data_IF_793320709202
#
_entry.id   IF_793320709202
#
_cell.length_a   1.000
_cell.length_b   1.000
_cell.length_c   1.000
_cell.angle_alpha   90.00
_cell.angle_beta   90.00
_cell.angle_gamma   90.00
#
_symmetry.space_group_name_H-M   'P 1'
#
loop_
_entity.id
_entity.type
_entity.pdbx_description
1 polymer ?
#
# COMPACT_ATOMS: atom_id res chain seq x y z
N UNK A 1 20.09 -2.82 25.23
CA UNK A 1 18.63 -2.76 25.52
C UNK A 1 18.19 -2.63 23.68
N UNK A 2 17.64 -3.98 23.31
CA UNK A 2 17.03 -3.88 22.11
C UNK A 2 15.88 -3.94 22.34
N UNK A 3 15.34 -2.83 21.18
CA UNK A 3 13.63 -2.99 20.91
C UNK A 3 13.47 -3.82 20.76
N UNK A 4 12.68 -5.08 21.25
CA UNK A 4 11.93 -5.99 20.81
C UNK A 4 10.74 -5.53 19.91
N UNK A 5 11.04 -5.18 18.69
CA UNK A 5 10.00 -4.46 17.88
C UNK A 5 9.19 -5.80 17.48
N UNK A 6 7.50 -6.33 17.48
CA UNK A 6 6.54 -6.82 17.60
C UNK A 6 6.63 -6.77 15.82
N UNK A 7 6.42 -8.02 15.32
CA UNK A 7 6.56 -8.25 13.69
C UNK A 7 5.35 -7.15 13.57
N UNK A 8 5.17 -6.59 11.98
CA UNK A 8 4.22 -5.77 11.38
C UNK A 8 4.56 -5.88 10.44
N UNK A 9 3.61 -5.86 9.45
CA UNK A 9 2.96 -5.86 8.05
C UNK A 9 4.18 -5.06 7.05
N UNK A 10 4.63 -6.07 6.15
CA UNK A 10 5.54 -5.33 5.54
C UNK A 10 5.14 -3.65 4.80
N UNK A 11 4.15 -3.71 4.22
CA UNK A 11 3.44 -2.87 3.66
C UNK A 11 1.65 -2.65 4.40
N UNK A 12 1.12 -1.36 4.25
CA UNK A 12 -0.08 -0.67 4.35
C UNK A 12 -0.18 -1.71 3.30
N UNK A 13 -2.30 -2.89 3.50
CA UNK A 13 -3.07 -3.34 2.71
C UNK A 13 -4.30 -2.85 2.57
N UNK A 14 -5.25 -2.55 1.61
CA UNK A 14 -6.31 -2.55 1.96
C UNK A 14 -7.19 -3.73 2.78
N UNK A 15 -7.81 -3.78 3.02
CA UNK A 15 -8.43 -4.67 4.48
C UNK A 15 -8.08 -4.70 5.03
N UNK A 16 -6.87 -5.11 5.94
CA UNK A 16 -5.62 -5.14 6.73
C UNK A 16 -6.65 -5.63 8.20
N UNK A 17 -6.19 -6.31 8.59
CA UNK A 17 -7.17 -7.47 9.82
C UNK A 17 -6.33 -6.90 11.30
N UNK A 18 -5.20 -6.08 11.06
CA UNK A 18 -4.29 -5.56 12.68
C UNK A 18 -5.48 -5.18 13.69
N UNK A 19 -6.62 -4.29 13.22
CA UNK A 19 -7.77 -3.79 14.24
C UNK A 19 -8.82 -5.30 14.69
N UNK A 20 -8.65 -5.88 13.73
CA UNK A 20 -9.66 -7.49 14.12
C UNK A 20 -8.63 -8.53 14.54
N UNK A 21 -7.47 -8.23 14.82
CA UNK A 21 -6.36 -9.48 16.08
C UNK A 21 -7.19 -9.69 17.46
N UNK A 22 -7.65 -8.63 18.00
CA UNK A 22 -7.76 -9.10 18.94
C UNK A 22 -9.38 -10.19 19.17
N UNK A 23 -10.37 -10.21 18.12
CA UNK A 23 -11.29 -10.72 18.21
C UNK A 23 -10.85 -12.05 17.46
N UNK A 24 -10.17 -12.22 16.36
CA UNK A 24 -9.83 -13.05 15.61
C UNK A 24 -8.67 -14.19 16.66
N UNK A 25 -8.25 -13.65 17.62
CA UNK A 25 -7.32 -14.55 18.72
C UNK A 25 -8.37 -15.10 19.33
N UNK A 26 -9.64 -14.91 20.13
CA UNK A 26 -10.35 -15.55 20.76
C UNK A 26 -11.26 -17.13 20.08
N UNK A 27 -10.97 -17.45 18.79
CA UNK A 27 -11.17 -18.09 17.85
C UNK A 27 -9.91 -19.09 17.39
N UNK A 28 -8.89 -18.27 17.08
CA UNK A 28 -7.69 -19.33 17.13
C UNK A 28 -7.51 -20.40 17.69
N UNK A 29 -7.48 -21.77 17.10
CA UNK A 29 -7.18 -23.27 17.69
C UNK A 29 -6.13 -22.86 18.83
N UNK A 30 -5.61 -23.39 19.23
CA UNK A 30 -4.80 -23.53 20.92
C UNK A 30 -3.42 -23.97 20.02
N UNK A 31 -3.83 -24.82 19.09
CA UNK A 31 -2.62 -26.09 18.66
C UNK A 31 -2.64 -26.24 17.14
N UNK A 32 -1.61 -25.74 16.49
CA UNK A 32 -1.75 -25.95 15.26
C UNK A 32 0.06 -26.24 14.47
N UNK A 33 -0.49 -27.44 13.11
CA UNK A 33 1.14 -27.86 12.94
C UNK A 33 1.73 -26.25 12.01
N UNK A 34 1.54 -26.40 10.76
CA UNK A 34 1.40 -25.02 9.49
C UNK A 34 0.33 -23.99 9.87
N UNK A 35 1.20 -23.09 9.53
CA UNK A 35 0.30 -22.11 9.32
C UNK A 35 -0.40 -21.71 7.17
N UNK A 36 -1.02 -21.46 7.09
CA UNK A 36 -1.32 -21.14 5.94
C UNK A 36 -2.14 -20.18 5.58
N UNK A 37 -1.64 -19.09 4.58
CA UNK A 37 -2.97 -17.54 4.32
C UNK A 37 -2.87 -17.69 3.01
N UNK A 38 -3.69 -18.64 1.87
CA UNK A 38 -4.27 -17.77 0.77
C UNK A 38 -4.03 -16.60 -0.05
N UNK A 39 -4.54 -16.00 0.68
CA UNK A 39 -4.82 -14.45 0.58
C UNK A 39 -4.38 -13.33 1.08
N UNK A 40 -2.70 -13.23 1.57
CA UNK A 40 -1.99 -12.65 2.73
C UNK A 40 -1.82 -11.39 2.26
N UNK A 41 -2.00 -10.57 1.74
CA UNK A 41 -1.77 -9.39 1.53
C UNK A 41 -1.05 -8.69 2.44
N UNK A 42 -1.03 -7.44 3.19
CA UNK A 42 -0.30 -7.06 4.36
C UNK A 42 0.03 -8.12 5.43
N UNK A 43 -0.69 -9.36 5.49
CA UNK A 43 -0.40 -10.42 6.41
C UNK A 43 -0.12 -9.96 7.48
N UNK A 44 -1.21 -9.01 8.31
CA UNK A 44 -1.73 -8.72 9.59
C UNK A 44 -1.51 -10.21 10.90
N UNK A 45 -2.38 -10.92 9.87
CA UNK A 45 -2.62 -12.49 11.16
C UNK A 45 -0.98 -13.07 10.79
N UNK A 46 -0.49 -13.39 9.64
CA UNK A 46 0.69 -14.18 9.98
C UNK A 46 2.13 -13.24 10.75
N UNK A 47 1.84 -12.06 10.44
CA UNK A 47 3.06 -11.52 11.17
C UNK A 47 3.03 -11.07 12.64
N UNK A 48 1.38 -11.73 12.87
CA UNK A 48 1.26 -11.59 14.56
C UNK A 48 1.34 -13.06 15.25
N UNK A 49 1.30 -14.42 13.91
CA UNK A 49 0.89 -15.44 15.07
C UNK A 49 2.72 -15.99 14.80
N UNK A 50 3.36 -15.68 13.83
CA UNK A 50 4.49 -15.69 13.92
C UNK A 50 5.20 -17.18 14.00
N UNK A 51 4.32 -18.47 13.07
CA UNK A 51 4.58 -19.47 13.30
C UNK A 51 5.43 -20.24 12.58
N UNK A 52 5.94 -21.49 13.54
CA UNK A 52 7.42 -22.18 13.00
C UNK A 52 7.19 -22.28 11.59
N UNK A 53 6.36 -23.11 10.61
CA UNK A 53 5.93 -23.59 9.50
C UNK A 53 4.58 -22.74 9.01
N UNK A 54 5.37 -21.86 7.46
CA UNK A 54 4.14 -20.98 7.00
C UNK A 54 4.10 -20.86 5.53
N UNK A 55 2.94 -20.88 4.92
CA UNK A 55 2.82 -21.18 3.47
C UNK A 55 1.79 -19.56 3.21
N UNK A 56 2.55 -19.30 2.66
CA UNK A 56 1.74 -17.42 2.01
C UNK A 56 1.41 -17.27 1.23
N UNK A 57 0.26 -17.11 0.36
CA UNK A 57 -0.12 -16.67 -1.34
C UNK A 57 -0.70 -15.28 -1.29
N UNK A 58 -0.35 -14.95 -2.07
CA UNK A 58 -1.54 -13.49 -2.94
C UNK A 58 -1.74 -13.64 -4.71
N UNK A 59 -2.07 -13.36 -4.68
CA UNK A 59 -2.26 -13.37 -6.33
C UNK A 59 -1.13 -12.05 -7.19
N UNK A 60 -0.88 -11.06 -6.47
CA UNK A 60 0.07 -9.79 -6.79
C UNK A 60 1.02 -9.98 -6.62
N UNK A 61 1.44 -9.77 -7.90
CA UNK A 61 3.14 -9.78 -8.01
C UNK A 61 3.97 -9.41 -7.52
N UNK A 62 3.84 -7.49 -7.74
CA UNK A 62 4.26 -6.74 -6.56
C UNK A 62 4.70 -7.11 -5.11
N UNK A 63 3.08 -7.28 -4.62
CA UNK A 63 3.09 -8.01 -3.40
C UNK A 63 4.06 -9.56 -2.74
N UNK A 64 3.72 -10.09 -3.63
CA UNK A 64 4.97 -11.48 -3.75
C UNK A 64 6.48 -11.44 -4.12
N UNK A 65 7.01 -10.39 -4.85
CA UNK A 65 8.01 -9.99 -5.24
C UNK A 65 8.61 -9.18 -3.62
N UNK A 66 7.80 -8.11 -3.25
CA UNK A 66 8.10 -7.79 -2.34
C UNK A 66 8.70 -8.79 -1.04
N UNK A 67 7.88 -9.53 -0.63
CA UNK A 67 8.52 -10.73 0.57
C UNK A 67 9.26 -11.45 0.25
N UNK A 68 9.29 -11.81 -1.14
CA UNK A 68 10.67 -12.54 -1.69
C UNK A 68 12.30 -11.70 -1.65
N UNK A 69 11.85 -10.44 -2.04
CA UNK A 69 12.80 -9.39 -2.23
C UNK A 69 13.60 -9.18 -0.50
N UNK A 70 12.66 -8.76 0.19
CA UNK A 70 12.82 -8.94 1.71
C UNK A 70 13.51 -10.19 2.41
N UNK A 71 12.34 -11.27 1.92
CA UNK A 71 12.95 -12.46 2.35
C UNK A 71 15.01 -13.21 2.20
N UNK A 72 15.10 -12.67 0.77
CA UNK A 72 16.50 -12.99 0.24
C UNK A 72 17.27 -11.97 0.79
N UNK A 73 17.10 -10.83 0.98
CA UNK A 73 18.05 -9.73 0.91
C UNK A 73 18.49 -9.14 0.18
N UNK A 74 17.16 -9.38 -1.22
CA UNK A 74 17.93 -8.81 -2.60
C UNK A 74 18.35 -7.50 -2.88
N UNK A 75 19.95 -7.59 -2.79
CA UNK A 75 20.85 -6.47 -2.82
C UNK A 75 20.09 -5.03 -3.79
N UNK A 76 19.81 -5.51 -4.85
CA UNK A 76 19.11 -4.80 -6.23
C UNK A 76 17.97 -4.09 -5.58
N UNK A 77 16.95 -4.25 -5.12
CA UNK A 77 15.98 -3.93 -4.34
C UNK A 77 16.21 -2.69 -3.48
N UNK A 78 17.30 -3.28 -2.76
CA UNK A 78 17.24 -2.50 -1.00
C UNK A 78 18.42 -1.62 -2.17
N UNK A 79 19.19 -1.43 -2.98
CA UNK A 79 19.56 -0.60 -3.78
C UNK A 79 18.70 0.89 -4.49
N UNK A 80 17.87 0.21 -4.91
CA UNK A 80 16.81 1.14 -5.77
C UNK A 80 15.71 1.47 -4.33
N UNK A 81 15.70 0.97 -3.32
CA UNK A 81 14.72 1.55 -2.09
C UNK A 81 16.21 2.65 -1.51
N UNK A 82 17.10 2.52 -1.17
CA UNK A 82 18.24 3.63 -0.80
C UNK A 82 17.86 4.82 -1.69
N UNK A 83 18.03 4.33 -3.00
CA UNK A 83 17.87 5.63 -3.82
C UNK A 83 16.41 6.57 -3.74
N UNK A 84 15.48 5.67 -3.88
CA UNK A 84 13.92 6.22 -3.27
C UNK A 84 14.66 7.37 -2.20
N UNK A 85 14.85 6.72 -1.22
CA UNK A 85 14.91 7.41 0.64
C UNK A 85 15.84 8.86 0.51
N UNK A 86 17.05 8.75 -0.68
CA UNK A 86 17.96 9.40 -0.18
C UNK A 86 17.14 10.92 -1.57
N UNK A 87 16.73 10.33 -2.39
CA UNK A 87 15.75 11.76 -3.22
C UNK A 87 15.22 11.90 -2.25
N UNK A 88 14.16 11.51 -1.35
CA UNK A 88 12.63 11.73 -0.46
C UNK A 88 13.58 12.63 0.78
N UNK A 89 14.39 13.13 0.65
CA UNK A 89 15.62 13.68 1.76
C UNK A 89 16.18 14.96 1.16
N UNK A 90 16.65 14.88 -0.42
CA UNK A 90 17.18 15.75 -0.86
C UNK A 90 16.25 16.84 -1.39
N UNK A 91 14.82 16.08 -1.54
CA UNK A 91 13.59 16.50 -1.98
C UNK A 91 13.48 17.73 -0.88
N UNK A 92 13.55 17.21 0.47
CA UNK A 92 13.33 18.22 1.85
C UNK A 92 14.30 19.48 1.71
N UNK A 93 15.30 19.34 1.21
CA UNK A 93 16.42 19.97 1.40
C UNK A 93 16.04 21.11 0.44
N UNK A 94 16.07 20.78 -0.96
CA UNK A 94 15.19 21.88 -1.82
C UNK A 94 14.11 22.70 -0.96
N UNK A 95 13.26 21.87 -0.32
CA UNK A 95 12.02 22.45 0.26
C UNK A 95 12.09 23.85 0.96
N UNK A 96 13.59 23.68 1.66
CA UNK A 96 14.11 24.90 2.23
C UNK A 96 14.49 26.15 1.83
N UNK A 97 14.72 26.19 0.27
CA UNK A 97 15.35 26.92 -0.70
C UNK A 97 14.24 28.16 -0.58
N UNK A 98 14.75 29.39 -0.07
CA UNK A 98 13.94 30.45 0.14
C UNK A 98 13.51 31.34 -1.30
N UNK A 99 14.38 30.79 -2.33
CA UNK A 99 13.65 31.75 -3.63
C UNK A 99 11.76 30.87 -3.91
N UNK A 100 11.81 29.76 -3.55
CA UNK A 100 10.59 29.39 -4.52
C UNK A 100 9.82 29.68 -3.01
N UNK A 101 9.85 30.08 -2.00
CA UNK A 101 8.78 31.06 -1.29
C UNK A 101 8.54 32.13 -1.33
N UNK A 102 9.79 33.31 -2.03
CA UNK A 102 9.84 34.79 -2.37
C UNK A 102 9.24 34.44 -3.79
N UNK A 103 9.49 33.71 -4.39
CA UNK A 103 8.96 33.66 -6.25
C UNK A 103 7.37 33.80 -6.09
N UNK A 104 6.43 32.94 -4.94
CA UNK A 104 5.14 32.69 -4.69
C UNK A 104 4.98 33.88 -3.75
N UNK A 105 5.62 34.93 -3.35
CA UNK A 105 5.24 35.75 -2.71
C UNK A 105 5.22 37.24 -3.55
N UNK A 106 6.40 36.97 -4.63
CA UNK A 106 5.92 37.89 -5.42
C UNK A 106 4.79 37.57 -6.56
N UNK A 107 4.37 36.23 -6.84
CA UNK A 107 3.19 35.77 -7.47
C UNK A 107 1.96 36.09 -6.76
N UNK A 108 1.86 36.47 -5.46
CA UNK A 108 0.64 36.56 -4.69
C UNK A 108 0.85 38.39 -4.75
N UNK A 109 1.42 38.81 -4.90
CA UNK A 109 1.45 40.55 -5.14
C UNK A 109 1.24 40.95 -6.82
N UNK A 110 1.51 39.73 -7.60
CA UNK A 110 1.42 40.70 -8.81
C UNK A 110 1.25 39.24 -9.46
N UNK A 111 0.43 39.29 -10.01
CA UNK A 111 -0.49 37.88 -10.58
C UNK A 111 0.18 38.24 -12.42
N UNK A 112 0.75 38.84 -12.62
CA UNK A 112 1.32 38.70 -14.35
C UNK A 112 2.68 38.09 -14.75
N UNK A 113 2.87 37.57 -13.25
CA UNK A 113 4.46 36.71 -13.53
C UNK A 113 3.47 35.21 -14.29
N UNK A 114 4.74 34.75 -15.12
CA UNK A 114 4.15 33.54 -15.46
C UNK A 114 5.03 32.30 -14.78
N UNK A 115 4.63 31.74 -13.82
CA UNK A 115 4.83 31.08 -13.12
C UNK A 115 5.74 29.79 -13.65
N UNK A 116 5.61 29.23 -14.61
CA UNK A 116 6.34 28.44 -14.70
C UNK A 116 7.91 28.76 -15.61
N UNK A 117 7.51 30.09 -16.34
CA UNK A 117 9.04 30.06 -17.02
C UNK A 117 9.57 30.82 -15.61
N UNK A 118 9.40 31.51 -14.46
CA UNK A 118 9.94 31.48 -13.47
C UNK A 118 10.83 30.31 -12.83
N UNK A 119 9.72 29.41 -12.14
CA UNK A 119 9.88 28.33 -11.83
C UNK A 119 11.09 27.43 -12.45
N UNK A 120 11.20 27.51 -13.94
CA UNK A 120 12.01 27.20 -15.31
C UNK A 120 13.38 27.20 -14.87
N UNK A 121 13.28 28.60 -14.56
CA UNK A 121 14.82 29.57 -14.69
C UNK A 121 15.12 29.39 -12.88
N UNK A 122 14.64 29.15 -12.39
CA UNK A 122 15.04 28.97 -10.83
C UNK A 122 15.48 27.80 -10.65
N UNK A 123 14.62 26.76 -10.99
CA UNK A 123 15.45 25.07 -10.75
C UNK A 123 16.19 24.81 -11.72
N UNK A 124 17.50 24.94 -11.36
CA UNK A 124 18.59 24.07 -12.19
C UNK A 124 18.27 23.17 -12.18
N UNK A 125 17.59 22.34 -12.76
CA UNK A 125 18.06 20.91 -12.50
C UNK A 125 19.25 20.13 -12.27
N UNK A 126 20.47 20.48 -12.54
CA UNK A 126 21.81 20.31 -11.59
C UNK A 126 21.87 20.54 -10.51
N UNK A 127 21.11 21.24 -10.11
CA UNK A 127 21.04 21.40 -8.47
C UNK A 127 19.94 20.32 -7.51
N UNK A 128 19.35 20.03 -8.69
CA UNK A 128 18.25 18.88 -7.86
C UNK A 128 19.08 17.59 -8.52
N UNK A 129 20.09 17.27 -7.53
CA UNK A 129 20.66 15.61 -7.52
C UNK A 129 19.92 14.72 -7.11
N UNK A 130 19.17 14.93 -8.97
CA UNK A 130 18.72 13.61 -8.65
C UNK A 130 18.48 12.78 -9.75
N UNK A 131 19.08 11.83 -9.48
CA UNK A 131 18.77 10.41 -10.31
C UNK A 131 19.77 10.31 -11.48
N UNK A 132 20.63 9.06 -11.06
CA UNK A 132 21.00 8.41 -12.23
C UNK A 132 19.74 7.84 -13.47
N UNK A 133 18.63 8.73 -13.88
CA UNK A 133 17.71 8.54 -14.44
C UNK A 133 17.96 9.98 -15.81
N UNK A 134 17.90 8.70 -17.12
CA UNK A 134 18.33 9.11 -18.67
C UNK A 134 16.96 10.16 -18.63
N UNK A 135 16.39 10.75 -17.55
CA UNK A 135 14.88 11.99 -17.82
C UNK A 135 14.69 12.85 -16.61
N UNK A 136 16.05 13.46 -16.40
CA UNK A 136 15.74 14.81 -15.61
C UNK A 136 14.59 15.52 -15.99
N UNK A 137 14.39 15.76 -17.42
CA UNK A 137 14.17 16.76 -17.87
C UNK A 137 12.42 16.03 -17.65
N UNK A 138 12.28 14.94 -17.59
CA UNK A 138 10.84 14.61 -17.63
C UNK A 138 10.59 14.89 -15.93
N UNK A 139 11.68 14.93 -15.00
CA UNK A 139 10.92 15.36 -13.60
C UNK A 139 10.75 16.71 -13.68
N UNK A 140 11.65 17.69 -14.12
CA UNK A 140 11.48 18.84 -13.87
C UNK A 140 10.15 19.37 -14.19
N UNK A 141 9.73 18.95 -15.52
CA UNK A 141 7.74 18.98 -15.80
C UNK A 141 6.77 18.67 -15.15
N UNK A 142 7.20 17.56 -14.19
CA UNK A 142 6.39 17.20 -12.96
C UNK A 142 6.73 18.34 -11.82
N UNK A 143 7.72 18.70 -11.51
CA UNK A 143 8.41 19.32 -10.04
C UNK A 143 7.27 21.25 -10.68
N UNK A 144 7.68 21.04 -11.80
CA UNK A 144 7.16 22.67 -12.27
C UNK A 144 5.77 22.56 -12.55
N UNK A 145 5.05 21.65 -12.95
CA UNK A 145 3.33 21.03 -13.01
C UNK A 145 3.24 21.30 -11.51
N UNK A 146 3.87 20.33 -10.63
CA UNK A 146 2.80 20.45 -9.46
C UNK A 146 2.89 21.59 -8.44
N UNK A 147 3.91 22.79 -8.60
CA UNK A 147 4.73 23.71 -8.09
C UNK A 147 3.66 24.98 -8.40
N UNK A 148 3.52 24.95 -9.91
CA UNK A 148 2.26 25.55 -10.26
C UNK A 148 0.98 25.81 -10.14
N UNK A 149 0.56 24.55 -9.71
CA UNK A 149 -0.92 24.26 -9.42
C UNK A 149 -1.18 24.18 -7.70
N UNK A 150 0.43 24.21 -6.77
CA UNK A 150 -0.04 24.35 -5.88
C UNK A 150 0.19 25.95 -5.36
N UNK A 151 0.60 26.98 -5.90
CA UNK A 151 0.84 28.12 -6.18
C UNK A 151 -0.86 28.77 -6.38
N UNK A 152 -0.88 28.55 -7.59
CA UNK A 152 -2.35 28.60 -7.73
C UNK A 152 -4.03 28.24 -6.82
N UNK A 153 -3.38 27.05 -5.93
CA UNK A 153 -4.70 26.81 -4.81
C UNK A 153 -4.44 27.08 -4.01
N UNK A 154 -3.00 27.82 -3.16
CA UNK A 154 -2.45 28.90 -2.31
C UNK A 154 -3.42 30.28 -2.43
N UNK A 155 -2.86 30.44 -3.44
CA UNK A 155 -3.67 31.75 -3.72
C UNK A 155 -5.56 32.13 -3.58
N UNK A 156 -5.83 30.72 -4.52
CA UNK A 156 -7.21 30.89 -4.23
C UNK A 156 -7.57 30.43 -2.91
N UNK A 157 -7.00 29.84 -2.06
CA UNK A 157 -7.41 29.83 -0.63
C UNK A 157 -7.46 30.75 0.38
N UNK A 158 -6.11 31.42 0.07
CA UNK A 158 -5.84 33.01 0.71
C UNK A 158 -6.74 33.82 0.49
N UNK A 159 -7.01 34.07 -1.29
CA UNK A 159 -8.61 34.89 -1.63
C UNK A 159 -9.68 34.78 -0.73
N UNK A 160 -10.35 33.07 -0.53
CA UNK A 160 -11.18 32.61 -0.15
C UNK A 160 -11.60 32.64 1.39
N UNK A 161 -10.37 32.73 2.35
CA UNK A 161 -9.72 32.74 3.92
C UNK A 161 -10.14 34.82 4.39
N UNK A 162 -9.49 34.94 3.33
CA UNK A 162 -9.02 36.33 2.92
C UNK A 162 -8.02 36.75 4.18
N UNK A 163 -7.28 35.75 4.03
CA UNK A 163 -6.12 35.42 5.04
C UNK A 163 -5.11 35.02 4.73
N UNK A 164 -3.55 35.56 4.85
CA UNK A 164 -2.54 34.80 4.26
C UNK A 164 -1.82 34.21 5.32
N UNK A 165 -0.89 33.21 4.41
CA UNK A 165 -0.39 32.34 5.18
C UNK A 165 0.74 32.35 5.60
N UNK A 166 0.73 32.19 6.75
CA UNK A 166 2.61 32.52 7.28
C UNK A 166 3.37 32.13 7.02
N UNK A 167 4.88 32.36 6.90
CA UNK A 167 5.89 31.59 6.33
C UNK A 167 6.26 30.25 6.70
N UNK A 168 6.01 29.75 7.93
CA UNK A 168 5.99 28.45 7.81
C UNK A 168 4.90 27.36 7.01
N UNK A 169 3.64 27.98 7.37
CA UNK A 169 2.91 27.51 6.67
C UNK A 169 3.36 27.10 5.03
N UNK A 170 3.30 28.53 5.29
CA UNK A 170 4.05 28.18 3.24
C UNK A 170 4.64 27.65 2.82
N UNK A 171 5.81 27.11 3.47
CA UNK A 171 7.03 26.37 3.26
C UNK A 171 6.51 24.83 3.49
N UNK A 172 5.62 24.77 4.26
CA UNK A 172 5.13 23.33 4.69
C UNK A 172 4.30 22.68 3.39
N UNK A 173 3.66 23.73 2.86
CA UNK A 173 2.85 23.57 1.63
C UNK A 173 3.49 23.53 0.37
N UNK A 174 4.83 24.46 0.17
CA UNK A 174 5.83 24.44 -0.69
C UNK A 174 6.94 22.73 -0.68
N UNK A 175 7.04 22.43 0.32
CA UNK A 175 7.64 20.99 0.54
C UNK A 175 6.40 20.26 0.09
N UNK A 176 5.08 19.95 0.52
CA UNK A 176 4.29 19.15 -0.06
C UNK A 176 4.03 19.19 -1.57
N UNK A 177 4.15 20.29 -2.17
CA UNK A 177 4.01 20.31 -3.69
C UNK A 177 5.64 19.61 -3.94
N UNK A 178 6.36 20.07 -3.74
CA UNK A 178 7.87 19.21 -4.50
C UNK A 178 7.85 17.54 -3.65
N UNK A 179 7.32 17.35 -2.92
CA UNK A 179 7.13 15.91 -2.30
C UNK A 179 5.88 15.20 -3.62
N UNK A 180 5.14 16.15 -3.75
CA UNK A 180 3.79 15.64 -4.49
C UNK A 180 4.46 15.31 -6.10
N UNK A 181 5.48 16.08 -6.60
CA UNK A 181 5.81 15.94 -7.87
C UNK A 181 6.66 15.09 -8.17
N UNK A 182 7.81 14.74 -7.28
CA UNK A 182 8.32 13.19 -6.75
C UNK A 182 7.38 11.62 -6.98
N UNK A 183 6.65 12.32 -6.09
CA UNK A 183 5.35 11.24 -5.99
C UNK A 183 4.59 10.86 -7.27
N UNK A 184 4.32 11.89 -7.71
CA UNK A 184 3.53 11.72 -9.23
C UNK A 184 4.07 11.22 -10.44
N UNK A 185 5.83 11.70 -10.32
CA UNK A 185 6.45 11.06 -10.99
C UNK A 185 7.05 9.72 -11.15
N UNK A 186 6.76 9.16 -9.91
CA UNK A 186 7.12 7.69 -9.51
C UNK A 186 6.09 6.82 -9.89
N UNK A 187 4.97 7.33 -9.77
CA UNK A 187 3.67 6.86 -9.84
C UNK A 187 3.62 6.90 -11.43
N UNK A 188 4.06 7.96 -12.11
CA UNK A 188 3.89 8.01 -14.00
C UNK A 188 4.80 6.84 -14.47
N UNK A 189 5.91 6.43 -13.54
CA UNK A 189 6.92 5.06 -14.13
C UNK A 189 6.08 3.78 -13.94
N UNK A 190 6.04 3.98 -12.32
CA UNK A 190 4.69 2.41 -12.08
C UNK A 190 3.58 2.28 -13.18
N UNK A 191 3.26 3.44 -13.59
CA UNK A 191 1.83 3.29 -14.82
C UNK A 191 2.47 3.06 -16.05
N UNK A 192 3.36 4.03 -16.18
CA UNK A 192 4.42 3.61 -17.96
C UNK A 192 5.32 3.25 -18.05
N UNK A 193 5.81 2.07 -17.35
CA UNK A 193 7.05 1.01 -17.55
C UNK A 193 7.69 1.23 -18.94
N UNK A 194 6.90 1.31 -19.71
CA UNK A 194 7.34 1.49 -21.82
C UNK A 194 8.05 2.34 -21.74
N UNK A 195 7.41 3.96 -21.37
CA UNK A 195 7.99 5.25 -21.21
C UNK A 195 9.57 5.38 -20.72
N UNK A 196 10.05 4.33 -19.97
CA UNK A 196 11.26 4.72 -18.79
C UNK A 196 12.29 3.40 -18.60
N UNK A 197 12.85 3.45 -20.29
CA UNK A 197 13.82 1.98 -20.25
C UNK A 197 13.79 1.17 -19.34
N UNK A 198 12.85 0.33 -19.72
CA UNK A 198 12.82 -1.38 -19.31
C UNK A 198 13.00 -1.47 -17.70
N UNK A 199 11.93 -0.73 -17.06
CA UNK A 199 11.85 -0.97 -15.53
C UNK A 199 12.27 -2.02 -15.02
N UNK A 200 13.77 -2.51 -14.32
CA UNK A 200 13.92 -4.02 -13.69
C UNK A 200 12.62 -4.28 -12.58
N UNK A 201 12.30 -5.34 -12.51
CA UNK A 201 11.54 -5.32 -11.33
C UNK A 201 11.67 -5.38 -10.05
N UNK A 202 12.94 -5.66 -9.55
CA UNK A 202 13.38 -4.78 -8.28
C UNK A 202 13.07 -3.07 -8.36
N UNK A 203 13.03 -2.55 -8.97
CA UNK A 203 12.87 -1.33 -9.30
C UNK A 203 10.98 -1.10 -9.29
N UNK A 204 10.70 -1.45 -9.57
CA UNK A 204 9.39 -1.51 -9.63
C UNK A 204 8.34 -1.65 -8.68
N UNK A 205 9.01 -2.77 -7.71
CA UNK A 205 8.75 -3.20 -6.55
C UNK A 205 9.13 -1.89 -5.63
N UNK A 206 9.94 -1.69 -5.57
CA UNK A 206 10.41 -0.36 -4.80
C UNK A 206 10.13 1.26 -4.97
N UNK A 207 9.61 1.16 -6.16
CA UNK A 207 8.39 2.07 -6.27
C UNK A 207 7.02 1.95 -6.00
N UNK A 208 6.73 0.68 -6.34
CA UNK A 208 5.25 0.18 -5.37
C UNK A 208 5.27 0.33 -4.24
N UNK A 209 6.09 -0.23 -3.53
CA UNK A 209 6.50 0.11 -1.73
C UNK A 209 5.87 1.87 -1.65
N UNK A 210 6.88 2.58 -2.62
CA UNK A 210 6.85 4.12 -2.12
C UNK A 210 5.56 4.47 -2.58
N UNK A 211 4.93 3.92 -3.51
CA UNK A 211 3.61 5.14 -3.79
C UNK A 211 2.29 4.46 -3.06
N UNK A 212 2.79 3.31 -2.62
CA UNK A 212 1.64 2.76 -1.82
C UNK A 212 1.81 3.53 -0.03
N UNK A 213 2.86 3.67 0.06
CA UNK A 213 3.08 4.48 1.73
C UNK A 213 2.58 5.54 1.76
N UNK A 214 2.91 6.42 0.57
CA UNK A 214 2.86 7.89 0.09
C UNK A 214 1.81 8.18 -0.22
N UNK A 215 0.79 7.33 -0.99
CA UNK A 215 -0.69 7.94 -1.20
C UNK A 215 -1.33 7.93 -0.05
N UNK A 216 -2.53 8.95 -0.67
CA UNK A 216 -3.49 9.62 0.06
C UNK A 216 -4.58 8.30 1.10
N UNK A 217 -4.51 8.49 2.35
CA UNK A 217 -5.14 6.89 3.31
C UNK A 217 -5.00 5.89 2.72
N UNK A 218 -3.31 5.68 2.28
CA UNK A 218 -3.24 4.01 1.94
C UNK A 218 -4.01 3.69 1.04
N UNK A 219 -4.96 4.64 -0.08
CA UNK A 219 -5.90 3.89 -0.82
C UNK A 219 -5.19 2.87 -1.50
N UNK A 220 -6.12 1.87 -2.20
CA UNK A 220 -6.11 1.24 -3.48
C UNK A 220 -7.00 1.68 -4.25
N UNK A 221 -6.87 2.01 -5.08
CA UNK A 221 -7.71 2.36 -6.36
C UNK A 221 -6.93 2.75 -7.86
N UNK A 222 -7.67 2.06 -8.84
CA UNK A 222 -6.94 1.88 -10.07
C UNK A 222 -8.20 2.77 -11.20
N UNK A 223 -7.77 3.51 -12.33
CA UNK A 223 -8.91 3.95 -13.14
C UNK A 223 -9.10 2.81 -13.94
N UNK A 224 -10.39 3.27 -15.18
CA UNK A 224 -10.50 2.10 -16.10
C UNK A 224 -9.32 2.06 -17.08
N UNK A 225 -8.52 2.64 -17.14
CA UNK A 225 -7.10 1.90 -17.90
C UNK A 225 -6.25 1.01 -16.65
N UNK A 226 -6.52 0.53 -15.70
CA UNK A 226 -5.98 -0.43 -14.84
C UNK A 226 -4.70 0.91 -14.25
N UNK A 227 -4.61 2.01 -14.20
CA UNK A 227 -3.18 2.67 -13.78
C UNK A 227 -3.58 2.90 -12.11
N UNK A 228 -2.92 2.99 -11.20
CA UNK A 228 -3.33 3.66 -9.85
C UNK A 228 -2.98 5.09 -10.04
N UNK A 229 -4.09 5.37 -9.47
CA UNK A 229 -4.57 6.86 -9.88
C UNK A 229 -4.58 7.68 -8.27
N UNK A 230 -4.42 6.89 -7.00
CA UNK A 230 -4.41 7.91 -5.98
C UNK A 230 -3.52 8.96 -6.10
N UNK A 231 -3.60 10.04 -5.34
CA UNK A 231 -3.04 11.50 -4.98
C UNK A 231 -1.92 10.69 -3.84
N UNK A 232 -1.25 12.28 -3.74
CA UNK A 232 -0.20 11.97 -2.82
C UNK A 232 -1.25 12.62 -1.44
N UNK A 233 -0.07 12.00 -0.62
CA UNK A 233 -1.12 12.50 0.92
C UNK A 233 -0.77 13.67 1.72
N UNK A 234 -0.02 14.40 0.94
CA UNK A 234 -0.17 15.77 1.13
C UNK A 234 0.60 16.34 2.44
N UNK A 235 1.01 17.26 2.84
CA UNK A 235 1.69 17.50 4.34
C UNK A 235 1.71 17.25 5.27
N UNK A 236 0.68 16.28 5.41
CA UNK A 236 0.77 15.40 6.92
C UNK A 236 1.89 14.00 6.98
N UNK A 237 2.61 13.73 5.20
CA UNK A 237 3.27 12.74 5.05
C UNK A 237 5.04 13.30 4.52
N UNK A 238 4.51 15.16 4.22
CA UNK A 238 5.96 15.29 5.00
C UNK A 238 7.26 14.98 5.50
N UNK A 239 6.74 14.84 6.72
CA UNK A 239 7.76 13.93 7.64
C UNK A 239 7.88 12.78 7.68
N UNK A 240 7.45 12.14 6.95
CA UNK A 240 7.59 10.63 6.40
C UNK A 240 8.86 10.07 5.67
N UNK A 241 9.04 9.10 6.25
CA UNK A 241 10.46 8.00 5.55
C UNK A 241 10.20 6.94 5.42
N UNK A 242 10.73 6.06 4.74
CA UNK A 242 11.27 4.70 4.58
C UNK A 242 12.25 4.08 5.37
N UNK A 243 13.03 5.18 6.01
CA UNK A 243 14.30 4.18 7.06
C UNK A 243 13.85 3.52 7.70
N UNK A 244 12.70 3.86 8.42
CA UNK A 244 12.48 3.29 9.61
C UNK A 244 11.84 1.22 9.12
N UNK A 245 11.40 1.81 8.09
CA UNK A 245 10.58 0.41 7.14
C UNK A 245 11.77 -0.95 6.72
N UNK A 246 13.12 0.22 5.97
CA UNK A 246 13.98 -0.57 5.30
C UNK A 246 14.69 -0.79 6.40
N UNK A 247 14.73 -0.08 7.83
CA UNK A 247 15.54 -0.97 8.69
C UNK A 247 14.93 -2.30 9.39
N UNK A 248 13.85 -2.20 9.56
CA UNK A 248 12.85 -3.37 9.99
C UNK A 248 12.87 -4.22 8.64
N UNK A 249 12.76 -4.13 7.83
CA UNK A 249 13.25 -5.16 6.27
C UNK A 249 14.51 -6.09 6.46
N UNK A 250 15.38 -5.62 7.56
CA UNK A 250 16.84 -6.13 7.40
C UNK A 250 16.73 -6.90 9.34
N UNK A 251 15.59 -6.84 10.15
CA UNK A 251 15.73 -7.34 11.68
C UNK A 251 15.88 -8.70 11.55
N UNK A 252 16.86 -9.06 12.48
CA UNK A 252 16.98 -10.63 12.41
C UNK A 252 14.94 -11.37 12.86
N UNK A 253 14.20 -10.86 13.77
CA UNK A 253 13.19 -11.50 13.77
C UNK A 253 12.11 -11.63 12.71
N UNK A 254 12.28 -10.76 11.62
CA UNK A 254 11.61 -10.51 10.59
C UNK A 254 12.09 -11.54 9.63
N UNK A 255 13.80 -11.61 9.48
CA UNK A 255 14.16 -12.71 8.58
C UNK A 255 14.48 -13.66 8.88
N UNK A 256 14.18 -14.61 10.67
CA UNK A 256 13.81 -15.74 10.90
C UNK A 256 12.62 -16.05 9.91
N UNK A 257 11.58 -15.54 10.85
CA UNK A 257 9.82 -15.69 10.02
C UNK A 257 9.77 -15.81 8.77
N UNK A 258 10.15 -15.33 7.92
CA UNK A 258 10.56 -15.65 6.25
C UNK A 258 11.48 -16.45 6.10
N UNK A 259 12.58 -16.82 6.87
CA UNK A 259 13.11 -18.04 6.42
C UNK A 259 12.17 -19.47 6.95
N UNK A 260 11.34 -19.17 7.64
CA UNK A 260 10.58 -19.92 8.02
C UNK A 260 9.19 -20.33 7.12
N UNK A 261 8.79 -19.45 6.21
CA UNK A 261 7.94 -19.37 5.23
C UNK A 261 8.34 -19.71 3.90
N UNK A 262 7.38 -20.54 3.11
CA UNK A 262 7.29 -20.60 1.83
C UNK A 262 6.50 -19.76 1.20
N UNK A 263 6.56 -18.83 0.02
CA UNK A 263 6.07 -18.02 -0.61
C UNK A 263 5.65 -18.72 -2.85
N UNK A 264 4.39 -18.07 -2.39
CA UNK A 264 3.87 -18.04 -3.70
C UNK A 264 2.98 -17.05 -4.28
N UNK A 265 2.62 -17.50 -5.69
CA UNK A 265 2.23 -15.86 -6.29
C UNK A 265 1.10 -16.68 -7.37
N UNK A 266 0.23 -17.33 -6.90
CA UNK A 266 -0.87 -18.23 -7.53
C UNK A 266 -2.47 -17.88 -7.50
N UNK A 267 -3.15 -18.52 -8.29
CA UNK A 267 -4.46 -18.41 -7.81
C UNK A 267 -4.72 -19.50 -6.43
N UNK A 268 -5.79 -19.17 -5.70
CA UNK A 268 -5.72 -19.89 -4.19
C UNK A 268 -6.11 -20.79 -4.30
N UNK A 269 -6.81 -21.93 -5.34
CA UNK A 269 -7.28 -22.80 -5.91
C UNK A 269 -5.71 -23.65 -6.28
N UNK A 270 -4.87 -23.00 -7.29
CA UNK A 270 -3.68 -23.70 -7.36
C UNK A 270 -2.69 -24.08 -6.13
N UNK A 271 -2.49 -22.81 -5.23
CA UNK A 271 -2.18 -22.97 -4.17
C UNK A 271 -2.30 -23.90 -3.19
N UNK A 272 -3.43 -24.12 -3.28
CA UNK A 272 -3.64 -25.07 -1.87
C UNK A 272 -3.44 -26.76 -2.49
N UNK A 273 -3.62 -26.38 -3.98
CA UNK A 273 -3.44 -28.27 -4.52
C UNK A 273 -2.05 -28.19 -4.73
N UNK A 274 -0.99 -27.28 -4.44
CA UNK A 274 0.10 -27.33 -4.77
C UNK A 274 1.46 -27.70 -3.34
N UNK A 275 0.90 -27.33 -2.26
CA UNK A 275 1.16 -27.50 -0.79
C UNK A 275 0.57 -29.04 -0.20
N UNK A 276 1.83 -29.58 0.57
CA UNK A 276 0.97 -30.46 1.42
C UNK A 276 -0.02 -29.98 2.63
N UNK A 277 -1.10 -30.21 2.46
CA UNK A 277 -2.28 -29.98 4.33
C UNK A 277 -2.55 -31.05 4.98
N UNK A 278 -1.56 -30.78 6.08
CA UNK A 278 -2.27 -32.18 6.94
C UNK A 278 -3.66 -31.62 7.69
N UNK A 279 -3.96 -32.56 8.15
CA UNK A 279 -5.28 -32.27 8.91
C UNK A 279 -5.39 -31.30 10.62
N UNK A 280 -3.76 -31.33 10.87
CA UNK A 280 -3.67 -30.33 12.05
C UNK A 280 -3.37 -29.31 11.92
N UNK A 281 -2.92 -28.83 10.53
CA UNK A 281 -2.69 -27.37 10.13
C UNK A 281 -3.94 -26.45 10.44
N UNK A 282 -3.36 -24.84 10.01
CA UNK A 282 -4.62 -24.29 10.34
C UNK A 282 -4.31 -22.82 8.93
N UNK A 283 -5.63 -23.17 8.59
CA UNK A 283 -5.65 -22.35 7.32
C UNK A 283 -6.43 -20.96 7.94
N UNK A 284 -6.29 -19.70 7.31
CA UNK A 284 -6.50 -18.68 7.71
C UNK A 284 -7.06 -17.70 6.15
N UNK A 285 -7.86 -17.50 6.40
CA UNK A 285 -8.52 -16.32 4.77
C UNK A 285 -9.35 -15.63 4.70
N UNK A 286 -9.14 -14.28 3.72
CA UNK A 286 -9.71 -13.55 4.37
C UNK A 286 -9.35 -12.94 2.97
N UNK A 287 -10.40 -13.42 1.97
CA UNK A 287 -10.58 -12.98 0.60
C UNK A 287 -10.84 -11.77 0.38
N UNK A 288 -10.56 -11.47 -1.01
CA UNK A 288 -11.52 -10.30 -1.45
C UNK A 288 -12.55 -10.09 -1.61
N UNK A 289 -13.21 -8.77 -1.11
CA UNK A 289 -15.05 -8.50 -1.08
C UNK A 289 -15.34 -8.52 -2.02
N UNK A 290 -16.84 -9.26 -2.37
CA UNK A 290 -18.08 -8.89 -3.25
C UNK A 290 -18.44 -7.57 -3.04
N UNK A 291 -17.86 -6.51 -4.21
CA UNK A 291 -18.07 -5.16 -3.95
C UNK A 291 -17.88 -4.70 -5.34
N UNK A 292 -19.15 -3.96 -5.67
CA UNK A 292 -19.16 -3.11 -7.27
C UNK A 292 -17.75 -2.21 -7.25
N UNK A 293 -16.66 -2.50 -6.54
CA UNK A 293 -15.28 -1.75 -6.62
C UNK A 293 -14.23 -3.05 -7.12
N UNK A 294 -14.33 -3.95 -6.73
CA UNK A 294 -13.47 -5.12 -7.51
C UNK A 294 -13.34 -4.57 -9.18
N UNK A 295 -14.42 -4.35 -9.84
CA UNK A 295 -14.39 -4.07 -11.04
C UNK A 295 -13.04 -3.69 -11.61
N UNK A 296 -12.52 -2.57 -11.18
CA UNK A 296 -11.24 -1.96 -11.50
C UNK A 296 -9.39 -2.46 -10.73
N UNK A 297 -9.57 -3.97 -10.08
CA UNK A 297 -8.58 -4.21 -9.81
C UNK A 297 -8.35 -5.36 -10.91
N UNK A 298 -7.47 -5.72 -11.50
CA UNK A 298 -6.57 -6.70 -12.59
C UNK A 298 -6.81 -8.00 -11.73
N UNK A 299 -7.23 -8.06 -10.52
CA UNK A 299 -7.55 -9.72 -9.91
C UNK A 299 -8.76 -9.56 -9.33
N UNK A 300 -9.92 -9.35 -9.96
CA UNK A 300 -11.36 -9.47 -9.60
C UNK A 300 -11.44 -10.99 -8.76
N UNK A 301 -11.87 -10.80 -7.75
CA UNK A 301 -12.17 -12.13 -6.94
C UNK A 301 -13.98 -12.05 -7.15
N UNK A 302 -14.12 -12.88 -8.42
CA UNK A 302 -16.02 -12.70 -8.62
C UNK A 302 -16.48 -13.82 -7.61
N UNK A 303 -18.04 -13.85 -8.22
CA UNK A 303 -19.15 -14.65 -7.34
C UNK A 303 -18.57 -16.39 -7.48
N UNK A 304 -17.88 -16.40 -8.97
CA UNK A 304 -17.22 -17.78 -9.15
C UNK A 304 -16.62 -18.16 -8.38
N UNK A 305 -15.28 -17.20 -7.86
CA UNK A 305 -13.92 -17.25 -7.46
C UNK A 305 -14.78 -17.69 -5.35
N UNK A 306 -15.92 -17.05 -5.48
CA UNK A 306 -16.54 -17.18 -3.72
C UNK A 306 -17.28 -18.32 -4.01
N UNK A 307 -17.72 -19.03 -4.60
CA UNK A 307 -18.40 -20.27 -5.11
C UNK A 307 -17.11 -21.36 -5.12
N UNK A 308 -16.14 -21.18 -5.93
CA UNK A 308 -14.89 -22.19 -5.74
C UNK A 308 -14.40 -22.16 -4.22
N UNK A 309 -14.31 -21.18 -4.09
CA UNK A 309 -13.61 -21.42 -2.47
C UNK A 309 -15.07 -21.81 -1.36
N UNK A 310 -16.19 -21.56 -1.10
CA UNK A 310 -17.35 -22.22 -0.72
C UNK A 310 -16.87 -23.67 -0.97
N UNK A 311 -16.96 -23.98 -1.95
CA UNK A 311 -16.90 -25.56 -2.14
C UNK A 311 -15.38 -26.38 -1.40
N UNK A 312 -14.53 -25.67 -2.36
CA UNK A 312 -12.90 -26.18 -1.34
C UNK A 312 -13.06 -26.36 -0.32
N UNK A 313 -13.34 -24.76 0.47
CA UNK A 313 -13.78 -25.45 2.42
C UNK A 313 -14.56 -26.01 2.86
N UNK A 314 -15.74 -26.99 2.23
CA UNK A 314 -16.79 -27.34 2.52
C UNK A 314 -16.53 -28.75 2.43
N UNK A 315 -15.71 -29.06 1.01
CA UNK A 315 -15.82 -30.67 0.91
C UNK A 315 -14.33 -31.15 0.70
N UNK A 316 -12.90 -30.24 0.68
CA UNK A 316 -12.19 -30.56 0.03
C UNK A 316 -11.04 -30.32 1.35
N UNK A 317 -11.11 -28.99 2.35
CA UNK A 317 -10.31 -28.94 3.16
C UNK A 317 -9.63 -29.72 3.87
N UNK A 318 -8.64 -30.34 4.56
CA UNK A 318 -8.25 -31.00 5.60
C UNK A 318 -8.01 -30.60 6.57
N UNK A 319 -7.77 -29.56 6.80
CA UNK A 319 -7.27 -28.98 8.21
C UNK A 319 -8.45 -28.27 8.73
N UNK A 320 -7.74 -27.44 9.66
CA UNK A 320 -8.68 -26.26 10.46
C UNK A 320 -8.78 -25.29 9.68
N UNK A 321 -9.88 -24.51 9.38
CA UNK A 321 -9.83 -23.07 8.68
C UNK A 321 -10.83 -22.15 9.56
N UNK A 322 -10.40 -20.98 9.00
CA UNK A 322 -11.23 -19.48 9.84
C UNK A 322 -11.22 -18.54 8.34
N UNK A 323 -12.67 -18.39 7.70
CA UNK A 323 -12.77 -17.50 7.20
C UNK A 323 -13.36 -16.15 7.38
N UNK A 324 -12.73 -14.99 7.19
CA UNK A 324 -13.36 -13.58 7.42
C UNK A 324 -13.64 -13.02 6.26
N UNK A 325 -15.18 -12.64 6.12
CA UNK A 325 -15.48 -12.09 4.69
C UNK A 325 -16.87 -11.35 5.43
N UNK A 326 -16.95 -10.22 4.45
CA UNK A 326 -18.64 -9.10 4.42
C UNK A 326 -19.68 -10.04 4.79
N UNK A 327 -20.75 -10.14 5.52
CA UNK A 327 -21.71 -10.69 5.11
C UNK A 327 -22.54 -9.63 3.87
N UNK A 328 -22.91 -10.70 2.98
CA UNK A 328 -24.25 -10.81 2.62
C UNK A 328 -24.90 -11.68 2.14
N UNK A 329 -26.38 -11.73 1.70
CA UNK A 329 -27.10 -12.72 1.62
C UNK A 329 -27.08 -13.84 0.69
N UNK A 330 -25.45 -13.66 -0.58
CA UNK A 330 -24.76 -14.07 -1.43
C UNK A 330 -23.93 -14.97 -0.48
N UNK A 331 -22.91 -14.41 0.48
CA UNK A 331 -22.00 -15.45 1.17
C UNK A 331 -22.74 -16.09 2.46
N UNK A 332 -23.89 -15.47 2.96
CA UNK A 332 -24.13 -16.19 3.95
C UNK A 332 -25.07 -17.56 3.18
N UNK A 333 -25.70 -17.70 1.85
CA UNK A 333 -26.31 -18.49 1.36
C UNK A 333 -25.31 -19.84 0.89
N UNK A 334 -24.14 -19.43 0.69
CA UNK A 334 -22.98 -20.20 -0.07
C UNK A 334 -22.21 -21.52 1.28
N UNK A 335 -22.61 -20.53 2.82
CA UNK A 335 -22.01 -21.12 3.56
C UNK A 335 -23.00 -21.90 5.18
N UNK A 336 -23.97 -21.51 4.69
CA UNK A 336 -25.26 -21.71 6.17
C UNK A 336 -25.57 -23.10 5.72
N UNK A 337 -25.81 -23.75 7.07
CA UNK A 337 -26.41 -25.16 7.12
C UNK A 337 -25.26 -26.08 6.25
N UNK A 338 -24.31 -25.66 6.32
CA UNK A 338 -22.81 -26.15 6.70
C UNK A 338 -22.12 -27.17 6.90
N UNK A 339 -22.68 -27.54 8.33
CA UNK A 339 -22.03 -28.05 9.40
C UNK A 339 -20.92 -27.54 10.31
N UNK A 340 -20.92 -25.19 9.59
CA UNK A 340 -20.04 -25.16 9.64
C UNK A 340 -20.48 -23.73 10.83
N UNK A 341 -19.37 -23.45 12.01
CA UNK A 341 -19.48 -22.57 12.72
C UNK A 341 -19.70 -20.92 12.57
N UNK A 342 -20.34 -19.63 12.07
CA UNK A 342 -20.59 -19.10 11.47
C UNK A 342 -20.73 -17.74 13.21
N UNK A 343 -20.44 -17.10 12.91
CA UNK A 343 -20.30 -16.05 14.07
C UNK A 343 -20.19 -14.23 13.46
N UNK A 344 -21.49 -13.62 13.54
CA UNK A 344 -21.43 -12.41 13.23
C UNK A 344 -20.85 -11.25 13.96
N UNK A 345 -19.76 -10.49 13.35
CA UNK A 345 -19.42 -9.40 14.16
C UNK A 345 -19.51 -8.02 13.33
N UNK A 346 -19.52 -6.90 14.55
CA UNK A 346 -19.69 -5.83 13.72
C UNK A 346 -18.22 -5.11 13.65
N UNK A 347 -17.78 -4.27 11.68
CA UNK A 347 -16.97 -3.65 11.86
C UNK A 347 -17.44 -2.15 11.53
N UNK A 348 -16.43 -1.35 12.17
CA UNK A 348 -16.41 0.26 11.85
C UNK A 348 -15.61 0.51 10.54
N UNK A 349 -16.04 1.02 9.62
CA UNK A 349 -14.75 1.93 8.63
C UNK A 349 -14.75 2.85 8.83
N UNK A 350 -13.34 3.44 9.31
CA UNK A 350 -12.99 4.70 9.55
C UNK A 350 -13.35 5.74 8.30
N UNK A 351 -12.68 5.24 7.10
CA UNK A 351 -12.71 5.89 5.62
C UNK A 351 -14.23 5.41 4.91
N UNK A 352 -15.11 6.67 5.01
CA UNK A 352 -16.00 6.01 3.59
C UNK A 352 -15.95 7.04 2.82
N UNK A 353 -15.58 6.60 1.30
CA UNK A 353 -15.64 7.48 0.32
C UNK A 353 -17.13 8.15 -0.24
N UNK A 354 -17.70 9.08 -0.23
CA UNK A 354 -19.18 9.76 -0.65
C UNK A 354 -20.16 9.05 0.19
N UNK A 355 -19.81 8.72 0.90
CA UNK A 355 -21.60 7.81 2.03
C UNK A 355 -21.65 6.80 1.44
N UNK A 356 -20.76 5.95 0.42
CA UNK A 356 -21.00 4.79 -0.58
C UNK A 356 -20.80 3.72 0.69
N UNK A 357 -20.44 3.60 1.40
CA UNK A 357 -20.01 2.55 2.69
C UNK A 357 -21.27 2.97 4.21
N UNK A 358 -21.76 1.80 4.33
CA UNK A 358 -22.55 2.25 6.16
C UNK A 358 -21.23 2.39 6.80
N UNK A 359 -21.69 2.89 7.63
CA UNK A 359 -20.57 2.63 8.99
C UNK A 359 -20.43 1.63 9.25
N UNK A 360 -21.59 0.94 9.36
CA UNK A 360 -21.41 -0.37 10.18
C UNK A 360 -21.94 -1.35 9.33
N UNK A 361 -20.86 -2.45 9.19
CA UNK A 361 -20.78 -3.64 8.38
C UNK A 361 -20.95 -4.69 9.28
N UNK A 362 -21.33 -5.52 8.49
CA UNK A 362 -21.30 -6.93 9.61
C UNK A 362 -19.95 -8.00 8.75
N UNK A 363 -19.39 -8.31 9.63
CA UNK A 363 -18.57 -9.52 9.14
C UNK A 363 -19.16 -11.07 9.42
N UNK A 364 -18.73 -11.65 8.79
CA UNK A 364 -18.82 -13.47 9.38
C UNK A 364 -17.78 -14.21 9.31
N UNK A 365 -17.19 -14.72 10.72
CA UNK A 365 -16.41 -15.31 10.89
C UNK A 365 -16.75 -16.97 10.83
N UNK A 366 -16.39 -17.68 9.87
CA UNK A 366 -16.36 -19.02 9.13
C UNK A 366 -15.84 -19.94 9.77
N UNK A 367 -15.97 -21.46 10.74
CA UNK A 367 -14.89 -22.35 10.95
C UNK A 367 -15.28 -23.35 11.16
N UNK A 368 -14.68 -24.38 10.65
CA UNK A 368 -15.19 -25.83 10.74
C UNK A 368 -14.74 -26.86 12.11
N UNK A 369 -14.46 -25.94 13.12
CA UNK A 369 -14.11 -26.29 14.67
C UNK A 369 -14.61 -25.66 15.71
#
# INVERSE_FOLDING_TARGET
>A
MSLDSNLTPLIKYPGGKSSEIPIIEKYLPKNFGAYIEPFVGGGAVFFHLNNERNFINDKSEELMLLYTYVKTNNRTFYKELDSIIDNWKKLHDLSKDDRIANLYTNYRNNQNIDMEVQLRQLINIDDVPMFNLRSNVKFEEFLVKCLTSKFLLLRKNEIKKNEQLTIGLLKDNLEAGIKASYYTYLRDIYNNPKEYDNLSKPRKVAIYLFIREYCFSSMFRFNKKGDFNVPYGGISYNKKTLETKRKYYKSAKLKQLLNNTELFQLDFYDFVNQIVIDNNDFMFLDPPYDTTFSEYDKNSFNEQDQERLAQYLINQCPCKFMLIIKKTDYINSLYANKGLRIIEVNKKYFVSFKNRNKKDVKHLIIMNY
#
